data_IF_499028209446
#
_entry.id   IF_499028209446
#
_cell.length_a   1.000
_cell.length_b   1.000
_cell.length_c   1.000
_cell.angle_alpha   90.00
_cell.angle_beta   90.00
_cell.angle_gamma   90.00
#
_symmetry.space_group_name_H-M   'P 1'
#
loop_
_entity.id
_entity.type
_entity.pdbx_description
1 polymer ?
#
# COMPACT_ATOMS: atom_id res chain seq x y z
N UNK A 1 31.93 -6.91 25.36
CA UNK A 1 29.81 -7.33 25.95
C UNK A 1 29.35 -6.55 25.53
N UNK A 2 29.00 -7.17 24.01
CA UNK A 2 27.40 -6.59 23.28
C UNK A 2 26.63 -6.76 24.57
N UNK A 3 25.87 -5.33 25.36
CA UNK A 3 25.18 -5.49 25.66
C UNK A 3 23.63 -5.70 24.90
N UNK A 4 23.12 -6.70 24.57
CA UNK A 4 22.13 -6.66 23.42
C UNK A 4 20.85 -6.16 23.79
N UNK A 5 20.69 -5.30 24.92
CA UNK A 5 19.57 -4.15 25.71
C UNK A 5 20.43 -3.16 25.91
N UNK A 6 19.68 -1.78 25.46
CA UNK A 6 20.51 -0.44 26.26
C UNK A 6 18.60 -0.04 26.45
N UNK A 7 18.97 0.87 27.54
CA UNK A 7 17.85 1.10 28.42
C UNK A 7 17.84 2.87 27.74
N UNK A 8 16.67 3.29 27.02
CA UNK A 8 16.51 4.54 26.03
C UNK A 8 15.90 5.37 26.41
N UNK A 9 14.29 5.08 26.87
CA UNK A 9 13.66 6.28 27.39
C UNK A 9 12.33 5.84 26.41
N UNK A 10 11.70 6.33 26.58
CA UNK A 10 10.36 6.69 25.81
C UNK A 10 10.26 6.81 24.77
N UNK A 11 11.35 7.88 24.04
CA UNK A 11 11.15 8.28 22.79
C UNK A 11 12.85 9.09 22.65
N UNK A 12 13.37 7.91 22.38
CA UNK A 12 15.08 8.16 22.39
C UNK A 12 15.01 9.00 20.66
N UNK A 13 16.01 9.50 20.63
CA UNK A 13 16.56 9.74 18.90
C UNK A 13 17.60 8.13 18.99
N UNK A 14 17.37 7.82 17.56
CA UNK A 14 17.97 6.72 17.53
C UNK A 14 18.40 7.44 15.99
N UNK A 15 20.25 7.17 16.19
CA UNK A 15 20.50 7.65 14.61
C UNK A 15 21.59 6.10 14.01
N UNK A 16 20.83 5.99 12.48
CA UNK A 16 21.92 4.74 11.83
C UNK A 16 22.79 5.45 10.73
N UNK A 17 23.99 5.11 10.80
CA UNK A 17 24.46 5.94 9.76
C UNK A 17 24.57 5.63 8.32
N UNK A 18 25.11 4.09 8.42
CA UNK A 18 24.71 3.38 7.33
C UNK A 18 24.68 2.16 7.76
N UNK A 19 24.09 0.94 6.61
CA UNK A 19 23.45 -0.45 7.02
C UNK A 19 23.93 -0.71 5.30
N UNK A 20 25.31 -1.84 4.91
CA UNK A 20 25.17 -2.21 3.75
C UNK A 20 24.18 -3.26 3.43
N UNK A 21 23.46 -4.07 4.40
CA UNK A 21 22.35 -4.79 4.03
C UNK A 21 20.83 -4.27 4.34
N UNK A 22 19.96 -5.23 4.71
CA UNK A 22 18.69 -4.63 4.89
C UNK A 22 18.54 -4.05 6.20
N UNK A 23 18.03 -3.18 6.50
CA UNK A 23 17.77 -2.46 7.58
C UNK A 23 16.03 -2.36 8.12
N UNK A 24 15.57 -3.28 9.42
CA UNK A 24 14.51 -3.56 9.53
C UNK A 24 14.58 -2.80 11.11
N UNK A 25 13.41 -1.66 11.37
CA UNK A 25 12.74 -0.47 12.52
C UNK A 25 12.12 -1.44 12.61
N UNK A 26 11.29 -1.37 14.05
CA UNK A 26 10.32 -1.97 14.63
C UNK A 26 10.06 -1.32 16.10
N UNK A 27 9.39 -0.71 16.16
CA UNK A 27 8.40 -0.06 17.41
C UNK A 27 8.05 -0.98 18.13
N UNK A 28 8.28 -1.51 19.48
CA UNK A 28 7.82 -2.04 20.91
C UNK A 28 7.54 -1.25 21.95
N UNK A 29 6.93 -1.82 23.25
CA UNK A 29 6.51 -0.59 23.95
C UNK A 29 7.31 -0.91 25.09
N UNK A 30 8.28 -1.41 25.13
CA UNK A 30 9.56 -1.30 25.85
C UNK A 30 10.58 -0.04 25.72
N UNK A 31 10.88 0.68 26.84
CA UNK A 31 11.30 1.79 26.47
C UNK A 31 13.50 1.16 26.88
N UNK A 32 13.00 0.48 25.85
CA UNK A 32 15.04 -0.20 25.36
C UNK A 32 15.32 -0.06 24.00
N UNK A 33 16.79 0.04 23.61
CA UNK A 33 17.05 -0.19 22.15
C UNK A 33 17.37 -1.82 22.22
N UNK A 34 17.19 -2.88 21.65
CA UNK A 34 17.61 -3.65 21.14
C UNK A 34 18.47 -3.71 19.65
N UNK A 35 19.49 -4.33 19.64
CA UNK A 35 19.90 -4.66 17.96
C UNK A 35 20.28 -5.76 17.70
N UNK A 36 20.13 -6.47 17.08
CA UNK A 36 20.49 -7.49 16.15
C UNK A 36 21.47 -7.29 14.58
N UNK A 37 22.48 -8.47 14.24
CA UNK A 37 23.46 -8.06 13.28
C UNK A 37 24.59 -8.35 13.83
N UNK A 38 25.76 -7.48 12.58
CA UNK A 38 26.78 -6.68 12.95
C UNK A 38 27.20 -5.50 12.73
N UNK A 39 26.91 -4.89 14.68
CA UNK A 39 26.50 -3.48 14.54
C UNK A 39 27.77 -3.15 15.67
N UNK A 40 27.92 -1.75 15.69
CA UNK A 40 28.63 -0.83 16.84
C UNK A 40 27.03 0.08 17.52
N UNK A 41 27.25 -0.22 18.56
CA UNK A 41 26.30 1.19 19.24
C UNK A 41 27.43 2.17 20.13
N UNK A 42 27.18 3.50 19.60
CA UNK A 42 27.86 4.43 20.67
C UNK A 42 26.68 4.95 21.32
N UNK A 43 26.40 5.39 22.55
CA UNK A 43 26.30 6.46 22.99
C UNK A 43 26.41 7.67 23.17
N UNK A 44 25.70 8.70 22.45
CA UNK A 44 25.89 10.02 22.09
C UNK A 44 25.17 10.97 22.70
N UNK A 45 25.30 12.28 22.92
CA UNK A 45 24.81 13.36 23.80
C UNK A 45 23.13 13.44 23.41
N UNK A 46 22.68 13.61 22.43
CA UNK A 46 21.02 13.59 21.29
C UNK A 46 20.54 11.95 21.68
N UNK A 47 21.36 10.42 22.15
CA UNK A 47 20.28 9.27 22.03
C UNK A 47 21.74 8.54 21.71
N UNK A 48 21.46 7.75 20.63
CA UNK A 48 22.21 6.35 20.36
C UNK A 48 22.57 6.57 18.95
N UNK A 49 24.24 6.39 18.02
CA UNK A 49 24.21 5.69 17.03
C UNK A 49 24.28 4.56 16.83
N UNK A 50 24.19 4.00 15.98
CA UNK A 50 23.83 2.64 15.34
C UNK A 50 24.76 2.49 14.10
N UNK A 51 25.81 1.95 14.13
CA UNK A 51 26.62 1.44 12.66
C UNK A 51 26.88 0.28 12.10
N UNK A 52 26.49 -0.14 11.10
CA UNK A 52 26.55 -1.65 10.64
C UNK A 52 26.90 -2.52 9.59
N UNK A 53 27.32 -3.65 9.56
CA UNK A 53 27.95 -4.30 8.31
C UNK A 53 26.88 -5.47 7.79
N UNK A 54 26.62 -5.54 6.90
CA UNK A 54 25.10 -6.45 6.38
C UNK A 54 23.61 -5.95 7.03
N UNK A 55 22.86 -6.83 7.65
CA UNK A 55 21.60 -7.16 7.94
C UNK A 55 21.62 -5.96 9.20
N UNK A 56 20.71 -5.79 9.35
CA UNK A 56 20.66 -4.92 10.28
C UNK A 56 18.99 -4.83 11.44
N UNK A 57 18.67 -5.35 12.24
CA UNK A 57 17.26 -5.40 13.06
C UNK A 57 17.30 -4.37 14.37
N UNK A 58 16.77 -3.36 14.49
CA UNK A 58 16.28 -2.56 15.69
C UNK A 58 15.08 -2.54 16.14
N UNK A 59 15.06 -3.22 17.65
CA UNK A 59 13.68 -2.97 17.93
C UNK A 59 13.41 -1.62 18.64
N UNK A 60 12.71 -0.45 18.63
CA UNK A 60 12.82 1.14 19.05
C UNK A 60 11.64 0.87 19.93
N UNK A 61 11.66 1.96 21.12
CA UNK A 61 10.28 1.90 21.68
C UNK A 61 9.81 3.32 20.32
N UNK A 62 8.61 2.32 20.61
CA UNK A 62 6.85 3.32 19.97
C UNK A 62 7.77 4.59 19.43
N UNK A 63 7.57 5.73 20.73
CA UNK A 63 7.83 6.92 20.30
C UNK A 63 9.25 7.31 20.06
N UNK A 64 10.03 6.64 19.92
CA UNK A 64 11.58 6.70 19.11
C UNK A 64 11.68 7.77 17.76
N UNK A 65 12.39 8.54 17.75
CA UNK A 65 12.81 9.44 16.45
C UNK A 65 13.77 8.43 16.05
N UNK A 66 14.05 7.97 14.55
CA UNK A 66 14.74 7.29 13.64
C UNK A 66 15.54 8.00 12.75
N UNK A 67 16.55 8.09 12.29
CA UNK A 67 17.14 9.17 11.74
C UNK A 67 18.35 7.84 10.90
N UNK A 68 18.22 7.45 9.37
CA UNK A 68 18.76 6.81 8.83
C UNK A 68 19.43 7.34 7.79
N UNK A 69 20.57 7.31 7.75
CA UNK A 69 21.89 8.06 6.50
C UNK A 69 21.55 7.18 5.24
N UNK A 70 22.08 6.05 5.32
CA UNK A 70 21.89 5.62 3.76
C UNK A 70 21.81 4.00 4.42
N UNK A 71 21.10 3.32 2.94
CA UNK A 71 20.49 1.82 3.43
C UNK A 71 20.96 0.98 1.95
N UNK A 72 21.87 -0.20 1.87
CA UNK A 72 21.91 -0.45 1.06
C UNK A 72 21.05 -1.31 -0.15
N UNK A 73 20.67 -1.96 1.32
CA UNK A 73 19.38 -3.23 0.82
C UNK A 73 18.50 -2.43 1.28
N UNK A 74 16.89 -3.44 1.52
CA UNK A 74 15.50 -2.68 1.77
C UNK A 74 15.37 -2.10 2.67
N UNK A 75 14.84 -1.18 2.73
CA UNK A 75 14.22 -0.83 4.68
C UNK A 75 13.02 -0.50 5.02
N UNK A 76 12.83 -1.51 5.98
CA UNK A 76 10.74 -1.98 6.71
C UNK A 76 10.92 -0.78 8.45
N UNK A 77 10.19 0.02 8.43
CA UNK A 77 9.72 0.21 9.89
C UNK A 77 8.42 0.26 9.25
N UNK A 78 8.43 -0.20 10.88
CA UNK A 78 6.46 -0.48 11.52
C UNK A 78 6.45 -0.72 12.47
N UNK A 79 5.15 0.12 13.35
CA UNK A 79 4.84 0.64 14.37
C UNK A 79 5.92 1.52 15.22
N UNK A 80 6.49 2.40 14.75
CA UNK A 80 7.07 3.75 14.92
C UNK A 80 6.42 4.88 14.82
N UNK A 81 5.75 5.27 16.11
CA UNK A 81 4.96 6.59 15.94
C UNK A 81 5.63 8.16 15.80
N UNK A 82 6.99 7.96 16.57
CA UNK A 82 7.57 9.18 16.38
C UNK A 82 8.00 9.31 14.41
N UNK A 83 9.31 10.41 14.28
CA UNK A 83 9.38 10.83 13.37
C UNK A 83 10.24 9.69 12.58
N UNK A 84 10.71 9.64 11.80
CA UNK A 84 11.94 8.30 10.94
C UNK A 84 12.21 9.12 9.38
N UNK A 85 13.39 9.45 9.30
CA UNK A 85 13.92 10.13 8.15
C UNK A 85 15.20 9.27 7.71
N UNK A 86 15.67 9.34 6.05
CA UNK A 86 16.41 8.02 5.70
C UNK A 86 17.13 9.22 4.35
N UNK A 87 18.39 9.36 4.14
CA UNK A 87 18.68 9.75 3.15
C UNK A 87 18.59 8.97 1.95
N UNK A 88 19.32 8.21 1.48
CA UNK A 88 19.16 7.16 0.65
C UNK A 88 18.51 5.66 0.98
N UNK A 89 17.74 5.31 0.20
CA UNK A 89 17.70 3.68 0.05
C UNK A 89 17.42 3.10 -1.17
N UNK A 90 18.77 2.37 -1.28
CA UNK A 90 19.05 2.08 -2.63
C UNK A 90 17.98 0.73 -2.88
N UNK A 91 17.79 -0.10 -2.13
CA UNK A 91 16.22 -0.82 -2.29
C UNK A 91 15.01 -0.27 -2.00
N UNK A 92 14.24 -1.13 -1.80
CA UNK A 92 12.73 -1.44 -1.53
C UNK A 92 12.54 -0.28 -0.15
N UNK A 93 11.52 0.42 0.00
CA UNK A 93 11.12 0.87 1.52
C UNK A 93 9.44 0.23 1.89
N UNK A 94 9.92 0.26 3.17
CA UNK A 94 8.21 -0.37 3.78
C UNK A 94 7.90 -0.40 4.19
N UNK A 95 6.96 0.83 4.55
CA UNK A 95 6.31 1.41 6.24
C UNK A 95 4.92 0.97 6.29
N UNK A 96 4.87 0.70 7.87
CA UNK A 96 3.14 -0.03 8.64
C UNK A 96 2.98 0.68 9.64
N UNK A 97 2.40 1.23 9.95
CA UNK A 97 1.65 1.70 11.25
C UNK A 97 3.11 2.78 11.63
N UNK A 98 3.26 3.56 10.46
CA UNK A 98 4.45 4.82 11.08
C UNK A 98 3.76 6.01 11.48
N UNK A 99 4.28 7.07 12.32
CA UNK A 99 3.96 8.09 12.43
C UNK A 99 4.50 9.22 11.23
N UNK A 100 5.46 9.44 10.83
CA UNK A 100 5.96 10.35 9.76
C UNK A 100 7.09 9.75 9.72
N UNK A 101 7.28 9.87 8.06
CA UNK A 101 8.72 9.82 7.46
C UNK A 101 8.91 10.13 6.29
N UNK A 102 10.04 10.94 6.48
CA UNK A 102 10.74 11.72 5.13
C UNK A 102 12.01 10.61 4.52
N UNK A 103 12.24 10.73 3.22
CA UNK A 103 13.36 10.14 2.45
C UNK A 103 14.15 11.18 1.58
N UNK A 104 15.41 11.09 1.42
CA UNK A 104 16.00 11.86 -0.07
C UNK A 104 15.60 11.29 -1.22
N UNK A 105 16.15 10.09 -1.42
CA UNK A 105 15.93 9.16 -2.10
C UNK A 105 15.48 7.66 -1.95
N UNK A 106 14.48 7.05 -2.72
CA UNK A 106 14.37 5.74 -2.63
C UNK A 106 14.57 4.93 -4.31
N UNK A 107 15.70 4.38 -4.09
CA UNK A 107 15.77 3.95 -5.54
C UNK A 107 15.00 2.31 -6.10
N UNK A 108 14.34 1.76 -4.94
CA UNK A 108 13.33 0.82 -5.25
C UNK A 108 11.68 1.15 -5.10
N UNK A 109 10.58 0.53 -4.37
CA UNK A 109 9.91 1.20 -4.51
C UNK A 109 9.06 1.52 -3.52
N UNK A 110 8.41 2.04 -3.57
CA UNK A 110 7.89 2.64 -2.05
C UNK A 110 6.40 2.61 -1.83
N UNK A 111 6.17 1.33 -0.53
CA UNK A 111 4.75 1.14 -0.33
C UNK A 111 4.86 1.68 1.68
N UNK A 112 3.38 2.66 1.79
CA UNK A 112 3.03 3.46 2.86
C UNK A 112 1.86 2.27 3.28
N UNK A 113 1.46 1.43 4.34
CA UNK A 113 0.48 1.78 5.04
C UNK A 113 0.46 2.20 6.44
N UNK A 114 -1.20 2.77 6.75
CA UNK A 114 -1.06 3.34 7.97
C UNK A 114 -0.22 4.77 8.55
N UNK A 115 0.28 5.35 7.38
CA UNK A 115 1.65 6.19 7.40
C UNK A 115 0.79 7.82 8.25
N UNK A 116 1.25 8.41 9.01
CA UNK A 116 0.64 9.87 9.00
C UNK A 116 0.86 10.81 8.54
N UNK A 117 2.00 10.69 7.81
CA UNK A 117 2.70 11.59 7.07
C UNK A 117 3.81 11.49 6.35
N UNK A 118 3.81 11.12 5.14
CA UNK A 118 4.77 10.89 4.15
C UNK A 118 5.87 11.80 2.90
N UNK A 119 6.84 11.66 3.04
CA UNK A 119 7.60 12.44 2.22
C UNK A 119 8.23 11.81 1.75
N UNK A 120 8.76 12.08 -0.15
CA UNK A 120 9.97 11.32 -0.56
C UNK A 120 10.37 12.85 -1.70
N UNK A 121 12.00 13.27 -1.70
CA UNK A 121 12.19 13.99 -2.96
C UNK A 121 12.15 13.15 -4.15
N UNK A 122 12.70 11.70 -4.26
CA UNK A 122 13.09 10.95 -5.74
C UNK A 122 12.50 9.74 -5.13
N UNK A 123 11.69 8.70 -5.94
CA UNK A 123 11.24 7.74 -6.29
C UNK A 123 11.49 6.98 -7.60
N UNK A 124 12.53 5.85 -7.89
CA UNK A 124 12.95 5.46 -8.75
C UNK A 124 12.05 4.35 -9.54
N UNK A 125 11.68 3.74 -8.41
CA UNK A 125 9.90 2.53 -8.44
C UNK A 125 8.89 3.16 -8.11
N UNK A 126 7.93 2.03 -7.83
CA UNK A 126 6.16 2.37 -7.69
C UNK A 126 6.42 2.97 -6.50
N UNK A 127 5.44 3.47 -6.15
CA UNK A 127 5.06 4.19 -5.10
C UNK A 127 3.36 4.12 -4.44
N UNK A 128 3.17 3.21 -3.77
CA UNK A 128 1.99 2.60 -3.12
C UNK A 128 1.47 3.33 -1.90
N UNK A 129 0.58 4.25 -1.80
CA UNK A 129 0.31 4.54 -0.50
C UNK A 129 -0.97 4.42 -0.22
N UNK A 130 -1.74 3.50 0.80
CA UNK A 130 -2.61 2.89 1.64
C UNK A 130 -2.79 3.61 2.91
N UNK A 131 -4.14 4.62 3.64
CA UNK A 131 -4.06 5.12 4.67
C UNK A 131 -3.65 5.83 5.40
N UNK A 132 -2.85 6.93 4.20
CA UNK A 132 -1.81 7.60 4.77
C UNK A 132 -2.47 9.17 4.73
N UNK A 133 -1.92 9.96 5.98
CA UNK A 133 -2.73 11.00 6.36
C UNK A 133 -3.09 12.17 5.40
N UNK A 134 -1.04 12.40 4.87
CA UNK A 134 -0.70 13.65 3.99
C UNK A 134 0.71 12.59 3.21
N UNK A 135 0.68 13.23 1.82
CA UNK A 135 1.56 12.73 1.13
C UNK A 135 2.45 13.47 0.28
N UNK A 136 4.03 13.95 -0.01
CA UNK A 136 4.36 15.26 -0.56
C UNK A 136 5.68 13.92 -1.22
N UNK A 137 5.70 14.12 -2.57
CA UNK A 137 6.57 13.52 -3.19
C UNK A 137 6.93 14.47 -4.51
N UNK A 138 8.57 14.14 -4.56
CA UNK A 138 9.57 15.19 -5.62
C UNK A 138 8.68 14.38 -6.93
N UNK A 139 9.85 13.46 -7.52
CA UNK A 139 10.13 12.67 -8.50
C UNK A 139 9.16 11.10 -8.28
N UNK A 140 8.31 10.63 -8.78
CA UNK A 140 8.13 9.28 -9.24
C UNK A 140 8.07 8.71 -10.27
N UNK A 141 9.09 7.95 -10.55
CA UNK A 141 9.63 7.18 -12.36
C UNK A 141 8.67 6.10 -12.32
N UNK A 142 8.41 5.16 -11.20
CA UNK A 142 6.76 4.31 -11.55
C UNK A 142 5.77 4.80 -11.77
N UNK A 143 5.15 4.22 -11.36
CA UNK A 143 3.49 4.16 -11.09
C UNK A 143 3.38 5.20 -9.92
N UNK A 144 2.20 5.88 -9.66
CA UNK A 144 1.68 5.80 -8.08
C UNK A 144 0.35 5.75 -7.95
N UNK A 145 -0.39 4.87 -6.99
CA UNK A 145 -1.12 4.35 -6.62
C UNK A 145 -1.44 4.56 -5.13
N UNK A 146 -2.67 5.61 -4.80
CA UNK A 146 -3.02 6.25 -3.33
C UNK A 146 -4.39 5.88 -3.56
N UNK A 147 -4.50 5.46 -2.18
CA UNK A 147 -6.17 4.95 -1.88
C UNK A 147 -6.44 5.22 0.06
N UNK A 148 -7.53 6.07 -0.01
CA UNK A 148 -7.96 6.32 1.31
C UNK A 148 -6.99 7.69 1.92
N UNK A 149 -6.34 8.41 0.94
CA UNK A 149 -5.70 9.45 1.87
C UNK A 149 -6.28 10.47 2.28
N UNK A 150 -5.96 11.28 3.90
CA UNK A 150 -6.82 12.09 4.73
C UNK A 150 -6.95 12.65 4.42
N UNK A 151 -5.27 13.47 4.13
CA UNK A 151 -4.98 14.71 3.68
C UNK A 151 -3.81 14.85 2.55
N UNK A 152 -3.34 16.12 1.87
CA UNK A 152 -3.05 16.13 1.08
C UNK A 152 -2.12 15.48 0.39
N UNK A 153 -2.44 15.52 -1.10
CA UNK A 153 -1.54 14.67 -2.05
C UNK A 153 -0.53 15.41 -3.12
N UNK A 154 0.65 15.60 -3.06
CA UNK A 154 1.22 16.53 -3.69
C UNK A 154 2.16 15.47 -4.36
N UNK A 155 2.14 16.07 -5.97
CA UNK A 155 3.61 14.90 -6.57
C UNK A 155 3.84 16.37 -7.99
N UNK A 156 5.24 16.51 -7.55
CA UNK A 156 5.95 17.03 -8.19
C UNK A 156 5.84 16.88 -9.91
N UNK A 157 6.31 15.78 -10.06
CA UNK A 157 6.36 14.55 -11.29
C UNK A 157 6.33 13.42 -11.19
N UNK A 158 5.33 13.35 -12.22
CA UNK A 158 5.24 11.27 -12.15
C UNK A 158 5.44 10.88 -13.69
N UNK A 159 6.38 9.70 -13.77
CA UNK A 159 6.63 9.58 -15.02
C UNK A 159 5.26 8.35 -15.55
N UNK A 160 5.09 7.77 -14.62
CA UNK A 160 3.79 6.22 -14.55
C UNK A 160 2.90 7.23 -14.30
N UNK A 161 1.77 5.81 -14.25
CA UNK A 161 0.29 6.53 -14.19
C UNK A 161 0.01 6.95 -12.46
N UNK A 162 -0.69 7.97 -12.64
CA UNK A 162 -0.70 8.56 -11.24
C UNK A 162 -2.79 7.68 -10.96
N UNK A 163 -2.59 6.59 -9.83
CA UNK A 163 -3.79 6.44 -9.58
C UNK A 163 -4.37 6.70 -8.21
N UNK A 164 -5.27 7.56 -8.44
CA UNK A 164 -5.83 8.12 -7.20
C UNK A 164 -7.21 7.83 -6.60
N UNK A 165 -7.62 7.06 -5.47
CA UNK A 165 -8.74 6.90 -5.26
C UNK A 165 -9.37 7.11 -3.29
N UNK A 166 -10.54 7.73 -3.06
CA UNK A 166 -10.88 8.09 -1.83
C UNK A 166 -9.91 9.03 -0.86
N UNK A 167 -9.90 10.36 -1.72
CA UNK A 167 -9.02 11.22 -0.74
C UNK A 167 -9.82 12.88 -0.42
N UNK A 168 -9.24 12.61 0.76
CA UNK A 168 -10.35 14.22 1.28
C UNK A 168 -9.70 15.30 0.95
N UNK A 169 -8.23 14.85 1.38
CA UNK A 169 -7.61 16.19 1.42
C UNK A 169 -7.42 16.99 -0.28
N UNK A 170 -6.48 17.78 -0.52
CA UNK A 170 -5.94 18.88 -1.90
C UNK A 170 -4.81 17.46 -2.83
N UNK A 171 -5.41 17.49 -4.49
CA UNK A 171 -4.50 16.66 -4.71
C UNK A 171 -4.33 17.91 -5.98
N UNK A 172 -3.02 18.02 -5.47
CA UNK A 172 -2.15 18.60 -6.53
C UNK A 172 -0.92 17.71 -7.51
N UNK A 173 -0.95 17.81 -8.56
CA UNK A 173 0.46 17.21 -9.84
C UNK A 173 0.54 18.26 -10.09
N UNK A 174 2.32 18.21 -10.15
CA UNK A 174 2.96 19.42 -11.17
C UNK A 174 2.85 19.30 -12.53
N UNK A 175 3.39 17.90 -13.15
CA UNK A 175 3.40 17.29 -14.06
C UNK A 175 2.99 15.96 -14.12
N UNK A 176 2.61 15.20 -14.94
CA UNK A 176 2.46 13.81 -15.29
C UNK A 176 2.57 13.27 -16.59
N UNK A 177 3.28 12.03 -16.49
CA UNK A 177 3.64 11.92 -18.13
C UNK A 177 2.83 11.17 -18.83
N UNK A 178 2.06 10.38 -18.00
CA UNK A 178 0.91 9.32 -18.45
C UNK A 178 -0.17 9.18 -18.03
N UNK A 179 -0.85 8.94 -17.94
CA UNK A 179 -2.37 8.45 -17.57
C UNK A 179 -2.96 9.14 -15.86
N UNK A 180 -4.14 9.97 -15.52
CA UNK A 180 -4.13 10.45 -14.59
C UNK A 180 -5.52 9.79 -14.07
N UNK A 181 -6.17 9.41 -13.18
CA UNK A 181 -7.28 8.54 -12.68
C UNK A 181 -7.64 8.64 -11.55
N UNK A 182 -8.48 9.88 -11.42
CA UNK A 182 -9.11 9.81 -10.26
C UNK A 182 -10.58 9.33 -9.68
N UNK A 183 -10.53 8.84 -8.53
CA UNK A 183 -11.78 8.44 -7.95
C UNK A 183 -12.32 8.67 -7.27
N UNK A 184 -13.47 9.03 -6.57
CA UNK A 184 -14.32 9.83 -5.54
C UNK A 184 -13.11 10.38 -4.35
N UNK A 185 -12.59 11.81 -5.33
CA UNK A 185 -12.15 12.69 -4.42
C UNK A 185 -13.01 13.97 -3.55
N UNK A 186 -13.12 13.72 -2.77
CA UNK A 186 -13.49 15.07 -1.64
C UNK A 186 -12.84 16.25 -1.33
N UNK A 187 -11.73 16.35 -2.33
CA UNK A 187 -10.59 17.66 -2.27
C UNK A 187 -10.52 18.56 -3.08
N UNK A 188 -9.97 19.03 -3.12
CA UNK A 188 -9.46 20.37 -4.19
C UNK A 188 -8.57 19.13 -5.18
N UNK A 189 -8.97 19.65 -6.84
CA UNK A 189 -8.10 19.14 -7.53
C UNK A 189 -7.10 20.11 -8.62
N UNK A 190 -6.09 20.08 -8.61
CA UNK A 190 -4.99 21.16 -9.46
C UNK A 190 -4.06 19.61 -10.57
N UNK A 191 -4.41 19.72 -11.26
CA UNK A 191 -3.19 19.16 -12.27
C UNK A 191 -2.69 19.92 -13.50
N UNK A 192 -1.09 20.60 -13.04
CA UNK A 192 -0.37 21.30 -13.79
C UNK A 192 -0.49 21.23 -15.27
N UNK A 193 0.21 19.66 -15.54
CA UNK A 193 0.17 19.03 -17.02
C UNK A 193 -0.01 17.78 -16.90
N UNK A 194 -0.59 17.34 -18.37
CA UNK A 194 -0.92 15.37 -18.37
C UNK A 194 -0.46 15.11 -19.54
N UNK A 195 0.54 14.82 -20.04
CA UNK A 195 0.79 14.34 -21.37
C UNK A 195 0.04 13.03 -21.90
N UNK A 196 -0.58 12.40 -20.85
CA UNK A 196 -1.67 11.25 -21.45
C UNK A 196 -3.29 11.60 -20.97
N UNK A 197 -4.14 10.69 -20.75
CA UNK A 197 -5.09 10.90 -20.50
C UNK A 197 -5.71 11.04 -19.22
N UNK A 198 -6.65 12.40 -18.98
CA UNK A 198 -7.53 12.21 -17.86
C UNK A 198 -8.41 11.54 -17.35
N UNK A 199 -8.55 10.83 -16.61
CA UNK A 199 -9.94 10.03 -16.04
C UNK A 199 -10.63 10.29 -14.69
N UNK A 200 -11.74 11.76 -14.63
CA UNK A 200 -12.26 11.43 -13.22
C UNK A 200 -13.45 10.72 -13.35
N UNK A 201 -13.34 10.42 -12.01
CA UNK A 201 -14.93 9.40 -11.66
C UNK A 201 -15.38 10.29 -10.04
N UNK A 202 -16.87 11.06 -10.13
CA UNK A 202 -17.34 11.25 -9.12
C UNK A 202 -17.66 13.33 -9.31
N UNK A 203 -17.96 12.94 -8.33
CA UNK A 203 -18.32 14.72 -8.27
C UNK A 203 -17.02 14.93 -7.21
N UNK A 204 -16.75 16.33 -7.56
CA UNK A 204 -15.66 17.31 -6.68
C UNK A 204 -16.29 17.97 -6.02
N UNK A 205 -16.00 18.37 -4.45
CA UNK A 205 -16.33 19.12 -3.54
C UNK A 205 -16.63 21.06 -4.60
N UNK A 206 -17.49 21.73 -3.64
CA UNK A 206 -17.51 23.36 -4.13
C UNK A 206 -16.11 23.94 -3.95
N UNK A 207 -15.91 24.70 -5.10
CA UNK A 207 -14.38 25.45 -5.72
C UNK A 207 -13.82 24.93 -6.93
N UNK A 208 -13.02 25.77 -7.19
CA UNK A 208 -12.46 25.70 -8.37
C UNK A 208 -11.59 24.21 -8.73
N UNK A 209 -11.75 23.76 -9.75
CA UNK A 209 -10.83 22.65 -10.37
C UNK A 209 -10.19 23.04 -11.72
N UNK A 210 -8.86 22.29 -12.05
CA UNK A 210 -8.47 22.38 -13.20
C UNK A 210 -7.74 21.25 -13.51
N UNK A 211 -7.92 20.70 -14.93
CA UNK A 211 -7.41 19.66 -15.33
C UNK A 211 -7.01 20.24 -16.70
N UNK A 212 -5.92 19.89 -16.90
CA UNK A 212 -5.31 19.95 -18.13
C UNK A 212 -4.48 18.77 -18.77
N UNK A 213 -4.58 18.21 -20.06
CA UNK A 213 -4.22 17.37 -20.71
C UNK A 213 -4.12 17.20 -22.35
N UNK A 214 -2.84 16.95 -22.73
CA UNK A 214 -2.50 16.81 -23.75
C UNK A 214 -3.52 15.48 -24.70
N UNK A 215 -3.65 14.96 -23.75
CA UNK A 215 -4.59 13.51 -24.51
C UNK A 215 -6.08 13.84 -24.15
N UNK A 216 -6.75 12.47 -23.79
CA UNK A 216 -8.16 12.78 -23.83
C UNK A 216 -8.74 13.08 -22.53
N UNK A 217 -9.59 14.19 -21.97
CA UNK A 217 -10.58 14.20 -20.78
C UNK A 217 -11.56 13.05 -20.74
N UNK A 218 -11.68 12.50 -19.67
CA UNK A 218 -12.99 11.57 -19.71
C UNK A 218 -13.87 11.43 -17.67
N UNK A 219 -14.78 12.53 -17.96
CA UNK A 219 -15.49 12.81 -17.08
C UNK A 219 -16.78 12.45 -16.63
N UNK A 220 -16.80 11.80 -15.71
CA UNK A 220 -18.08 10.89 -15.41
C UNK A 220 -18.41 11.40 -14.48
N UNK A 221 -19.35 12.05 -13.90
CA UNK A 221 -19.96 12.83 -13.12
C UNK A 221 -21.49 12.44 -13.07
N UNK A 222 -22.15 12.59 -11.28
CA UNK A 222 -23.11 12.13 -11.05
C UNK A 222 -24.34 12.98 -11.39
N UNK A 223 -25.53 12.72 -12.22
CA UNK A 223 -26.56 13.29 -12.76
C UNK A 223 -27.18 14.37 -11.86
N UNK A 224 -26.94 14.15 -10.35
CA UNK A 224 -27.63 14.91 -9.15
C UNK A 224 -26.49 15.68 -8.66
N UNK A 225 -25.40 15.76 -8.47
CA UNK A 225 -24.40 16.63 -8.16
C UNK A 225 -24.17 18.02 -9.22
N UNK A 226 -24.32 19.23 -8.42
CA UNK A 226 -24.42 20.62 -9.00
C UNK A 226 -23.08 21.07 -9.48
N UNK A 227 -22.65 21.23 -10.97
CA UNK A 227 -21.08 21.47 -11.69
C UNK A 227 -21.64 22.40 -12.36
N UNK A 228 -20.80 24.10 -12.83
CA UNK A 228 -20.35 24.25 -13.66
C UNK A 228 -19.22 24.04 -14.87
N UNK A 229 -19.47 23.57 -15.80
CA UNK A 229 -17.81 23.07 -16.73
C UNK A 229 -18.01 23.90 -17.92
N UNK A 230 -16.17 24.21 -17.85
CA UNK A 230 -16.04 25.34 -19.01
C UNK A 230 -14.82 23.91 -19.76
N UNK A 231 -15.35 23.77 -20.91
CA UNK A 231 -14.51 22.98 -21.51
C UNK A 231 -14.10 23.13 -22.86
N UNK A 232 -12.73 23.10 -22.54
CA UNK A 232 -11.82 23.57 -24.05
C UNK A 232 -11.42 22.23 -24.73
N UNK A 233 -11.32 22.15 -26.25
CA UNK A 233 -10.57 20.80 -26.83
C UNK A 233 -11.00 20.70 -27.75
N UNK A 234 -10.22 19.87 -29.11
CA UNK A 234 -10.38 19.72 -30.03
C UNK A 234 -11.62 18.94 -30.71
N UNK A 235 -12.48 18.28 -29.39
CA UNK A 235 -13.75 17.66 -30.27
C UNK A 235 -13.85 17.78 -28.58
N UNK A 236 -15.70 18.01 -28.55
CA UNK A 236 -16.29 17.77 -27.00
C UNK A 236 -17.32 16.75 -27.18
N UNK A 237 -17.50 15.53 -26.27
CA UNK A 237 -18.55 15.21 -26.34
C UNK A 237 -19.86 15.20 -25.11
N UNK A 238 -20.87 15.95 -25.45
CA UNK A 238 -21.21 15.49 -24.00
C UNK A 238 -22.71 14.81 -24.49
N UNK A 239 -22.55 13.99 -23.18
CA UNK A 239 -24.06 13.35 -22.40
C UNK A 239 -24.09 13.50 -21.42
N UNK A 240 -23.77 14.37 -20.93
CA UNK A 240 -24.76 14.86 -19.44
C UNK A 240 -25.77 15.92 -19.90
N UNK A 241 -26.49 15.66 -18.38
CA UNK A 241 -28.35 16.82 -18.47
C UNK A 241 -27.77 18.25 -18.40
N UNK A 242 -26.88 18.74 -18.87
CA UNK A 242 -25.92 20.08 -19.04
C UNK A 242 -27.24 21.28 -19.45
N UNK A 243 -27.62 22.46 -18.23
CA UNK A 243 -28.58 23.43 -18.60
C UNK A 243 -27.80 24.64 -19.24
N UNK A 244 -28.34 25.50 -19.56
CA UNK A 244 -27.77 26.77 -20.28
C UNK A 244 -26.65 26.28 -20.94
N UNK A 245 -26.48 25.69 -22.09
CA UNK A 245 -25.29 24.98 -22.97
C UNK A 245 -25.21 26.25 -23.78
N UNK A 246 -23.86 27.05 -24.18
CA UNK A 246 -23.25 27.58 -24.95
C UNK A 246 -22.33 26.83 -25.53
N UNK A 247 -22.36 26.59 -26.77
CA UNK A 247 -21.69 25.71 -27.53
C UNK A 247 -20.57 26.93 -28.52
N UNK A 248 -19.50 26.74 -28.59
CA UNK A 248 -18.32 27.74 -29.69
C UNK A 248 -17.61 25.76 -30.52
N UNK A 249 -17.16 26.49 -31.62
CA UNK A 249 -16.13 26.10 -31.66
C UNK A 249 -15.14 25.31 -31.07
N UNK A 250 -14.78 24.50 -30.43
CA UNK A 250 -13.65 23.62 -29.69
C UNK A 250 -13.42 23.91 -28.19
N UNK A 251 -15.29 24.92 -27.55
CA UNK A 251 -15.63 25.00 -26.24
C UNK A 251 -16.86 24.83 -26.21
N UNK A 252 -17.26 24.25 -24.76
CA UNK A 252 -18.68 24.07 -24.33
C UNK A 252 -18.47 24.46 -22.71
N UNK A 253 -19.67 25.69 -22.12
CA UNK A 253 -20.17 26.07 -21.36
C UNK A 253 -21.46 25.33 -21.17
N UNK A 254 -21.45 25.17 -19.51
CA UNK A 254 -22.95 24.75 -19.28
C UNK A 254 -22.57 24.33 -17.67
N UNK A 255 -24.07 24.12 -17.00
CA UNK A 255 -24.08 23.61 -16.12
C UNK A 255 -25.02 22.52 -15.55
N UNK A 256 -24.86 21.78 -14.33
CA UNK A 256 -26.03 21.20 -13.81
C UNK A 256 -26.78 21.57 -12.00
N UNK A 257 -27.17 22.22 -11.95
CA UNK A 257 -27.88 22.66 -10.89
C UNK A 257 -27.62 24.15 -10.65
N UNK A 258 -27.54 24.51 -9.23
CA UNK A 258 -27.17 25.70 -9.02
C UNK A 258 -25.55 25.69 -8.24
N UNK A 259 -24.48 24.73 -8.86
CA UNK A 259 -23.70 24.49 -8.05
C UNK A 259 -22.12 25.57 -8.15
N UNK A 260 -22.00 25.52 -6.92
CA UNK A 260 -20.43 26.28 -6.45
C UNK A 260 -18.76 25.26 -7.43
N UNK A 261 -19.08 24.59 -7.51
CA UNK A 261 -18.56 23.59 -7.72
C UNK A 261 -17.74 24.47 -9.41
N UNK A 262 -16.39 24.72 -9.86
CA UNK A 262 -16.44 25.02 -11.49
C UNK A 262 -15.26 24.09 -11.69
N UNK A 263 -15.57 23.34 -12.55
CA UNK A 263 -14.64 22.44 -13.58
C UNK A 263 -14.26 23.02 -14.61
N UNK A 264 -12.82 23.28 -14.64
CA UNK A 264 -12.02 23.85 -15.95
C UNK A 264 -11.77 22.70 -16.66
N UNK A 265 -12.03 22.01 -17.82
CA UNK A 265 -11.14 21.23 -18.56
C UNK A 265 -10.51 21.76 -19.88
N UNK A 266 -9.61 21.16 -20.27
CA UNK A 266 -8.88 21.87 -21.24
C UNK A 266 -8.00 20.39 -21.75
N UNK A 267 -8.12 20.22 -22.71
CA UNK A 267 -7.81 18.78 -23.66
C UNK A 267 -7.46 19.13 -25.89
N UNK A 268 -6.07 18.87 -25.35
CA UNK A 268 -5.52 19.22 -27.13
C UNK A 268 -6.01 17.46 -28.07
N UNK A 269 -6.38 16.83 -27.05
CA UNK A 269 -7.73 15.48 -27.75
C UNK A 269 -8.78 16.02 -27.59
N UNK A 270 -9.83 14.98 -26.97
CA UNK A 270 -11.06 14.46 -26.81
C UNK A 270 -11.69 15.07 -25.64
N UNK A 271 -12.71 15.80 -25.16
CA UNK A 271 -13.59 15.65 -24.00
C UNK A 271 -14.39 14.92 -23.94
N UNK A 272 -14.80 13.96 -23.00
CA UNK A 272 -16.04 13.23 -23.15
C UNK A 272 -16.39 13.65 -21.70
N UNK A 273 -17.73 14.08 -21.57
CA UNK A 273 -18.75 14.18 -20.41
C UNK A 273 -19.59 12.93 -20.51
N UNK A 274 -19.48 12.32 -19.14
CA UNK A 274 -20.74 11.50 -18.77
C UNK A 274 -21.39 11.04 -17.82
N UNK A 275 -22.70 10.74 -18.00
CA UNK A 275 -23.16 10.03 -16.57
C UNK A 275 -22.58 8.91 -15.65
N UNK A 276 -22.32 9.13 -14.70
CA UNK A 276 -22.39 7.54 -13.96
C UNK A 276 -23.50 7.22 -14.09
N UNK A 277 -23.39 5.59 -14.18
CA UNK A 277 -24.09 4.66 -14.35
C UNK A 277 -24.36 3.35 -13.63
N UNK A 278 -25.35 2.93 -12.84
CA UNK A 278 -25.58 1.74 -11.65
C UNK A 278 -24.40 0.90 -12.31
N UNK A 279 -23.97 0.80 -13.55
CA UNK A 279 -23.59 -0.67 -13.80
C UNK A 279 -21.55 -0.30 -13.73
N UNK A 280 -21.26 1.45 -13.71
CA UNK A 280 -19.99 1.65 -13.51
C UNK A 280 -20.21 1.34 -11.90
N UNK A 281 -20.58 1.70 -11.21
CA UNK A 281 -20.86 0.87 -9.09
C UNK A 281 -20.61 -0.42 -8.94
N UNK A 282 -21.39 -1.28 -9.71
CA UNK A 282 -20.70 -2.66 -9.44
C UNK A 282 -19.59 -3.12 -9.55
N UNK A 283 -19.04 -2.38 -11.19
CA UNK A 283 -17.55 -2.95 -11.14
C UNK A 283 -16.26 -2.28 -9.93
N UNK A 284 -16.98 -1.49 -9.16
CA UNK A 284 -15.80 -0.85 -8.32
C UNK A 284 -15.94 -1.69 -7.05
N UNK A 285 -16.87 -2.60 -6.72
CA UNK A 285 -17.02 -2.87 -5.38
C UNK A 285 -16.48 -4.48 -5.33
N UNK A 286 -16.18 -5.30 -6.63
CA UNK A 286 -16.46 -6.45 -6.97
C UNK A 286 -15.01 -7.04 -6.94
N UNK A 287 -13.58 -6.37 -7.49
CA UNK A 287 -12.76 -6.71 -7.96
C UNK A 287 -11.52 -6.65 -7.13
N UNK A 288 -11.26 -5.88 -5.96
CA UNK A 288 -10.69 -5.92 -5.33
C UNK A 288 -10.50 -5.93 -3.40
N UNK A 289 -10.64 -6.96 -3.06
CA UNK A 289 -10.63 -6.49 -1.35
C UNK A 289 -9.71 -5.97 -0.86
N UNK A 290 -9.81 -5.68 0.44
CA UNK A 290 -8.72 -4.65 0.92
C UNK A 290 -7.01 -5.02 0.76
N UNK A 291 -7.11 -6.51 0.65
CA UNK A 291 -6.03 -6.83 0.25
C UNK A 291 -5.28 -7.29 -0.48
N UNK A 292 -6.12 -7.34 -1.66
CA UNK A 292 -5.57 -8.19 -2.97
C UNK A 292 -4.76 -7.24 -4.03
N UNK A 293 -4.70 -6.15 -3.78
CA UNK A 293 -3.93 -4.88 -4.25
C UNK A 293 -2.52 -5.07 -3.95
N UNK A 294 -2.20 -5.61 -2.38
CA UNK A 294 -0.74 -5.76 -1.81
C UNK A 294 0.34 -7.20 -2.08
N UNK A 295 -1.08 -8.10 -2.40
CA UNK A 295 -0.41 -9.42 -2.35
C UNK A 295 0.70 -9.39 -4.04
N UNK A 296 0.73 -8.86 -4.83
CA UNK A 296 1.03 -9.14 -5.79
C UNK A 296 2.35 -8.27 -5.68
N UNK A 297 2.38 -7.06 -5.05
CA UNK A 297 3.47 -6.30 -5.02
C UNK A 297 5.05 -7.34 -4.15
N UNK A 298 3.82 -7.36 -2.76
CA UNK A 298 5.10 -8.09 -1.93
C UNK A 298 5.78 -9.55 -2.28
N UNK A 299 4.51 -9.97 -3.40
CA UNK A 299 5.32 -11.04 -4.22
C UNK A 299 6.36 -11.03 -5.09
N UNK A 300 5.86 -9.69 -5.65
CA UNK A 300 7.21 -9.36 -6.64
C UNK A 300 8.60 -8.84 -5.54
N UNK A 301 8.56 -8.33 -5.03
CA UNK A 301 9.56 -8.03 -3.97
C UNK A 301 10.27 -9.18 -3.07
N UNK A 302 9.74 -10.61 -3.59
CA UNK A 302 10.60 -12.20 -2.93
C UNK A 302 10.11 -12.00 -1.31
N UNK A 303 9.66 -10.87 -0.84
CA UNK A 303 9.37 -10.76 0.82
C UNK A 303 8.10 -11.74 0.78
N UNK A 304 8.33 -13.18 0.69
CA UNK A 304 7.27 -14.17 1.21
C UNK A 304 6.96 -13.71 2.88
N UNK A 305 5.94 -13.33 3.01
CA UNK A 305 5.40 -12.87 4.22
C UNK A 305 5.21 -14.04 5.12
N UNK A 306 4.52 -14.93 4.53
CA UNK A 306 4.37 -16.55 4.99
C UNK A 306 5.55 -17.00 5.71
N UNK A 307 6.64 -17.23 4.96
CA UNK A 307 8.24 -17.75 5.39
C UNK A 307 8.53 -16.68 5.99
N UNK A 308 8.30 -15.21 6.20
CA UNK A 308 8.89 -14.07 7.19
C UNK A 308 7.86 -14.61 8.53
N UNK A 309 6.91 -14.87 8.84
CA UNK A 309 6.11 -15.47 9.70
C UNK A 309 6.69 -16.53 10.24
N UNK A 310 6.42 -18.06 9.38
CA UNK A 310 7.12 -18.55 10.39
C UNK A 310 8.20 -18.92 10.11
N UNK A 311 9.59 -18.12 9.81
CA UNK A 311 10.92 -17.91 10.49
C UNK A 311 10.78 -16.88 11.81
N UNK A 312 9.86 -15.88 12.24
CA UNK A 312 9.72 -15.03 13.14
C UNK A 312 9.16 -16.13 14.36
N UNK A 313 8.25 -17.42 14.28
CA UNK A 313 7.93 -18.11 15.34
C UNK A 313 8.56 -19.09 15.34
N UNK A 314 9.47 -19.69 14.28
CA UNK A 314 10.79 -20.61 14.61
C UNK A 314 11.74 -20.06 15.17
N UNK A 315 11.84 -18.68 15.25
CA UNK A 315 12.87 -18.38 16.12
C UNK A 315 12.83 -17.84 17.61
N UNK A 316 11.31 -17.50 17.63
CA UNK A 316 10.65 -17.51 19.08
C UNK A 316 10.19 -18.66 19.33
N UNK A 317 10.09 -19.69 19.13
CA UNK A 317 9.94 -21.56 19.16
C UNK A 317 11.52 -21.66 19.58
N UNK A 318 12.34 -21.20 19.09
CA UNK A 318 13.87 -21.73 19.26
C UNK A 318 14.38 -20.95 20.75
N UNK A 319 14.02 -19.69 20.67
CA UNK A 319 14.20 -18.61 21.93
C UNK A 319 13.24 -19.42 23.29
N UNK A 320 12.39 -19.70 22.90
CA UNK A 320 11.76 -19.97 24.42
C UNK A 320 12.08 -21.57 24.13
N UNK A 321 12.48 -22.09 23.37
CA UNK A 321 13.15 -23.51 24.17
C UNK A 321 14.64 -23.16 24.26
N UNK A 322 15.21 -22.12 24.24
CA UNK A 322 16.60 -22.16 24.75
C UNK A 322 16.33 -21.46 26.33
N UNK A 323 15.92 -20.93 25.99
CA UNK A 323 14.60 -20.18 28.05
C UNK A 323 14.77 -21.26 28.85
N UNK A 324 13.65 -22.19 28.11
CA UNK A 324 13.07 -23.10 28.94
C UNK A 324 14.01 -24.20 29.54
N UNK A 325 15.05 -24.70 28.77
CA UNK A 325 16.72 -25.38 28.97
C UNK A 325 17.57 -24.21 30.03
N UNK A 326 17.33 -23.31 29.73
CA UNK A 326 18.48 -22.54 30.73
C UNK A 326 17.50 -21.79 32.19
N UNK A 327 16.13 -22.32 32.25
CA UNK A 327 15.33 -22.53 33.35
C UNK A 327 15.83 -23.91 33.98
N UNK A 328 15.20 -24.87 33.65
CA UNK A 328 15.40 -26.10 33.90
C UNK A 328 16.87 -26.48 34.23
N UNK A 329 18.01 -25.98 33.60
CA UNK A 329 18.86 -26.26 34.71
C UNK A 329 19.62 -24.71 35.78
N UNK A 330 18.54 -24.03 35.46
CA UNK A 330 18.95 -23.13 36.51
C UNK A 330 18.03 -23.74 38.20
N UNK A 331 16.97 -23.86 37.71
CA UNK A 331 15.64 -24.61 39.00
C UNK A 331 15.32 -25.91 39.08
N UNK A 332 15.28 -26.59 38.33
CA UNK A 332 15.38 -28.36 38.78
C UNK A 332 13.86 -28.38 37.42
N UNK A 333 14.13 -29.60 37.10
CA UNK A 333 12.73 -30.21 36.31
C UNK A 333 11.60 -29.61 35.99
N UNK A 334 11.29 -30.13 37.54
CA UNK A 334 9.59 -29.68 38.18
C UNK A 334 9.43 -28.62 37.88
N UNK A 335 9.85 -27.19 38.28
CA UNK A 335 10.16 -25.93 37.69
C UNK A 335 9.71 -25.56 35.83
N UNK A 336 10.13 -26.12 35.50
CA UNK A 336 10.27 -26.32 33.77
C UNK A 336 8.94 -26.47 33.30
N UNK A 337 8.14 -27.70 33.90
CA UNK A 337 7.51 -28.39 33.49
C UNK A 337 6.06 -27.52 33.89
N UNK A 338 5.91 -26.99 35.49
CA UNK A 338 4.73 -25.99 35.48
C UNK A 338 4.60 -25.12 34.43
N UNK A 339 6.08 -24.13 34.49
CA UNK A 339 6.38 -23.02 32.97
C UNK A 339 5.53 -23.53 32.14
N UNK A 340 5.94 -24.88 31.15
CA UNK A 340 5.95 -25.05 30.19
C UNK A 340 3.91 -25.57 29.77
N UNK A 341 3.91 -25.92 31.31
CA UNK A 341 2.38 -26.09 31.06
C UNK A 341 1.39 -24.87 31.25
N UNK A 342 1.80 -24.06 32.10
CA UNK A 342 1.58 -22.82 31.89
C UNK A 342 1.52 -21.49 30.33
N UNK A 343 2.48 -21.90 30.29
CA UNK A 343 2.38 -21.29 28.69
C UNK A 343 1.56 -22.20 27.65
N UNK A 344 1.79 -23.47 27.67
CA UNK A 344 0.55 -24.11 26.42
C UNK A 344 -0.96 -24.15 26.95
N UNK A 345 -1.23 -24.04 27.81
CA UNK A 345 -2.47 -23.26 28.52
C UNK A 345 -2.95 -22.24 27.79
N UNK A 346 -1.83 -20.98 27.81
CA UNK A 346 -1.93 -19.74 27.38
C UNK A 346 -2.00 -19.92 25.55
N UNK A 347 -1.45 -20.38 25.07
CA UNK A 347 -1.43 -20.78 23.58
C UNK A 347 -2.46 -21.36 23.30
N UNK A 348 -3.26 -22.67 23.78
CA UNK A 348 -4.39 -22.51 23.78
C UNK A 348 -5.31 -21.76 23.73
N UNK A 349 -5.57 -20.95 24.76
CA UNK A 349 -6.76 -19.67 25.21
C UNK A 349 -6.54 -18.79 23.81
N UNK A 350 -5.49 -18.89 23.43
CA UNK A 350 -4.90 -17.75 21.71
C UNK A 350 -5.16 -18.09 20.46
N UNK A 351 -5.31 -19.70 20.30
CA UNK A 351 -5.50 -20.22 19.39
C UNK A 351 -7.21 -20.63 19.67
N UNK A 352 -7.23 -20.74 20.85
CA UNK A 352 -9.01 -21.39 20.88
C UNK A 352 -10.02 -19.37 20.61
N UNK A 353 -9.05 -18.52 20.93
CA UNK A 353 -9.89 -17.13 20.22
C UNK A 353 -9.81 -16.98 18.87
N UNK A 354 -8.25 -17.21 18.17
CA UNK A 354 -8.52 -17.21 16.75
C UNK A 354 -9.42 -18.06 16.22
N UNK A 355 -9.65 -19.32 16.60
CA UNK A 355 -10.90 -20.27 16.44
C UNK A 355 -12.06 -19.74 16.27
N UNK A 356 -12.34 -18.78 17.54
CA UNK A 356 -13.73 -18.59 17.90
C UNK A 356 -13.98 -17.54 16.89
N UNK A 357 -13.43 -16.78 16.62
CA UNK A 357 -13.33 -15.37 15.37
C UNK A 357 -13.13 -15.79 14.34
N UNK A 358 -12.65 -16.98 13.88
CA UNK A 358 -12.85 -17.39 12.89
C UNK A 358 -14.23 -18.00 12.39
N UNK A 359 -14.67 -18.33 13.38
CA UNK A 359 -16.03 -18.72 13.09
C UNK A 359 -16.77 -18.11 13.26
N UNK A 360 -17.02 -17.07 13.99
CA UNK A 360 -17.94 -15.31 14.28
C UNK A 360 -18.39 -15.49 12.71
N UNK A 361 -16.94 -15.21 12.28
CA UNK A 361 -17.09 -14.61 10.71
C UNK A 361 -17.84 -15.63 9.83
N UNK A 362 -18.00 -16.97 9.98
CA UNK A 362 -18.51 -17.37 9.40
C UNK A 362 -20.56 -17.79 9.51
N UNK A 363 -20.14 -17.09 10.62
CA UNK A 363 -22.13 -17.33 10.79
C UNK A 363 -22.95 -15.77 10.53
N UNK A 364 -22.98 -15.68 9.41
CA UNK A 364 -23.96 -14.41 8.82
C UNK A 364 -24.29 -14.59 7.64
N UNK A 365 -25.39 -15.05 7.37
CA UNK A 365 -26.57 -15.27 6.27
C UNK A 365 -27.08 -16.35 6.73
N UNK A 366 -27.84 -16.88 6.96
CA UNK A 366 -28.81 -18.07 6.41
C UNK A 366 -29.87 -17.49 4.93
N UNK A 367 -29.63 -18.18 3.94
CA UNK A 367 -30.01 -17.91 2.41
C UNK A 367 -30.16 -19.68 2.26
N UNK A 368 -31.26 -19.80 1.95
CA UNK A 368 -32.03 -20.99 1.17
C UNK A 368 -30.87 -21.63 0.12
N UNK A 369 -30.36 -23.25 -0.13
CA UNK A 369 -29.99 -23.41 -0.91
C UNK A 369 -30.17 -22.99 -2.22
N UNK A 370 -29.29 -22.05 -3.05
CA UNK A 370 -29.19 -21.75 -4.75
C UNK A 370 -28.64 -23.14 -5.29
N UNK A 371 -29.50 -23.34 -5.96
CA UNK A 371 -28.59 -24.34 -7.03
C UNK A 371 -27.42 -23.87 -7.66
N UNK A 372 -26.49 -24.93 -7.90
CA UNK A 372 -25.23 -24.98 -8.22
C UNK A 372 -25.16 -24.33 -9.23
N UNK A 373 -24.35 -23.20 -9.70
CA UNK A 373 -23.52 -22.82 -11.09
C UNK A 373 -23.61 -23.61 -11.83
N UNK A 374 -23.92 -23.11 -12.79
CA UNK A 374 -23.09 -24.17 -14.40
C UNK A 374 -21.83 -24.21 -14.62
N UNK A 375 -21.29 -25.57 -14.55
CA UNK A 375 -19.83 -25.87 -14.26
C UNK A 375 -19.32 -25.05 -15.87
N UNK A 376 -18.11 -24.21 -16.08
CA UNK A 376 -17.64 -23.83 -16.85
C UNK A 376 -16.75 -24.70 -17.72
N UNK A 377 -16.74 -25.37 -18.90
CA UNK A 377 -15.66 -26.28 -19.68
C UNK A 377 -14.15 -25.05 -19.39
N UNK A 378 -13.03 -26.44 -19.07
CA UNK A 378 -12.26 -25.45 -18.98
C UNK A 378 -12.04 -24.85 -20.61
N UNK A 379 -10.85 -23.98 -19.92
CA UNK A 379 -10.69 -23.07 -20.92
C UNK A 379 -9.18 -23.30 -21.69
N UNK A 380 -9.37 -22.74 -23.04
CA UNK A 380 -7.96 -23.23 -24.21
C UNK A 380 -6.86 -23.09 -23.73
N UNK A 381 -6.35 -21.89 -22.60
CA UNK A 381 -5.28 -21.73 -21.39
C UNK A 381 -4.94 -22.93 -20.38
N UNK A 382 -6.04 -23.68 -20.21
CA UNK A 382 -5.86 -24.49 -19.38
C UNK A 382 -5.38 -25.77 -19.55
N UNK A 383 -6.33 -26.24 -20.41
CA UNK A 383 -5.38 -27.17 -21.21
C UNK A 383 -4.25 -27.11 -21.79
N UNK A 384 -3.74 -25.85 -22.49
CA UNK A 384 -2.53 -25.88 -23.14
C UNK A 384 -1.18 -25.85 -21.49
N UNK A 385 -1.65 -25.85 -20.60
CA UNK A 385 -0.85 -25.59 -19.57
C UNK A 385 -0.58 -27.01 -19.11
N UNK A 386 -1.68 -27.81 -19.13
CA UNK A 386 -1.65 -29.22 -18.69
C UNK A 386 -0.73 -29.85 -19.66
N UNK A 387 -1.11 -29.99 -20.94
CA UNK A 387 -0.29 -30.22 -21.95
C UNK A 387 1.29 -29.79 -22.11
N UNK A 388 1.91 -28.65 -21.74
CA UNK A 388 2.80 -28.21 -21.33
C UNK A 388 3.57 -29.04 -20.08
N UNK A 389 2.77 -29.39 -19.34
CA UNK A 389 3.21 -30.29 -18.03
C UNK A 389 3.76 -31.85 -18.32
N UNK A 390 2.92 -32.14 -19.19
CA UNK A 390 3.37 -33.20 -19.62
C UNK A 390 4.39 -33.13 -20.99
N UNK A 391 4.62 -32.15 -21.47
CA UNK A 391 5.71 -31.89 -22.19
C UNK A 391 7.39 -31.95 -20.88
N UNK A 392 6.93 -31.45 -20.19
CA UNK A 392 8.19 -31.10 -19.00
C UNK A 392 8.12 -32.19 -18.68
N UNK A 393 7.49 -32.99 -18.51
CA UNK A 393 7.51 -34.62 -17.97
C UNK A 393 7.09 -34.53 -16.01
N UNK A 394 6.99 -32.88 -15.78
CA UNK A 394 6.36 -32.75 -14.51
C UNK A 394 4.73 -33.34 -14.21
N UNK A 395 4.13 -34.06 -15.07
CA UNK A 395 2.74 -35.06 -14.83
C UNK A 395 3.06 -35.86 -15.80
N UNK A 396 2.49 -37.48 -15.63
CA UNK A 396 1.95 -38.35 -16.74
C UNK A 396 0.85 -37.95 -17.71
N UNK A 397 0.93 -39.01 -18.64
CA UNK A 397 -0.12 -38.85 -19.63
C UNK A 397 -1.57 -39.01 -19.04
N UNK A 398 -1.32 -40.08 -17.63
CA UNK A 398 -2.86 -40.62 -17.50
C UNK A 398 -3.08 -39.26 -16.45
N UNK A 399 -1.97 -38.97 -15.62
CA UNK A 399 -2.67 -37.96 -14.46
C UNK A 399 -3.23 -36.13 -15.34
N UNK A 400 -2.90 -36.52 -16.43
CA UNK A 400 -3.49 -35.50 -17.15
C UNK A 400 -4.42 -35.45 -18.07
N UNK A 401 -4.86 -36.76 -18.40
CA UNK A 401 -6.51 -37.33 -18.57
C UNK A 401 -7.71 -36.91 -17.51
N UNK A 402 -6.77 -37.55 -16.61
CA UNK A 402 -7.83 -37.24 -14.93
C UNK A 402 -7.85 -35.72 -14.76
N UNK A 403 -7.09 -35.08 -15.15
CA UNK A 403 -6.67 -33.45 -14.43
C UNK A 403 -7.83 -32.67 -15.45
N UNK A 404 -7.77 -33.16 -17.01
CA UNK A 404 -9.03 -32.70 -18.04
C UNK A 404 -9.46 -32.90 -17.85
N UNK A 405 -10.26 -34.43 -17.59
CA UNK A 405 -11.57 -35.12 -17.01
C UNK A 405 -12.22 -34.48 -15.68
N UNK A 406 -11.54 -33.88 -14.71
CA UNK A 406 -11.95 -33.23 -13.55
C UNK A 406 -12.45 -31.40 -13.92
N UNK A 407 -11.47 -30.92 -14.98
CA UNK A 407 -11.66 -29.77 -15.34
C UNK A 407 -13.18 -29.55 -16.06
N UNK A 408 -13.77 -30.90 -17.06
CA UNK A 408 -14.60 -31.11 -17.72
C UNK A 408 -15.56 -31.41 -16.96
N UNK A 409 -15.68 -32.21 -15.98
CA UNK A 409 -16.65 -32.56 -15.36
C UNK A 409 -17.06 -32.18 -14.03
#
# INVERSE_FOLDING_TARGET
MTKDRIETGKAPQIHVDACDGDLVVRGWAEPMLKVRGNYEVEEVDAGFRVSGRGDLRLLVPTGANVAIGEVSGDLVIKEVAGASTAGQVHGNTILIEDGSFSAEAVHGNLVARGVASLAAGAVHGDVSARRVGSARLGAVYGDFSGRRLDGAVTIEEASGDVNVREVSGEIAVGHAHRDVNLTAIAGRVMLGGVDGDIRLRGALPPGDHALSAHGDIVVRWPANAAVNIVAAARTITNRLPLQDVAEKEGQLLGRIGSGTTQLTLSADGQIVLKEITPVDEKWDDGMMGDDAEFEPFFNGLGLDMENMAARIEAEVNTHLSRVARDIETRFGPEFGQRMADKVARQADRVAERARRKSEWRGRGVDSAPAAAPPRRPASPEEQLKILKMVESGAITPEDAGMLLEALEG
#
